data_IF_784135948139
#
_entry.id   IF_784135948139
#
_cell.length_a   1.000
_cell.length_b   1.000
_cell.length_c   1.000
_cell.angle_alpha   90.00
_cell.angle_beta   90.00
_cell.angle_gamma   90.00
#
_symmetry.space_group_name_H-M   'P 1'
#
loop_
_entity.id
_entity.type
_entity.pdbx_description
1 polymer ?
#
# COMPACT_ATOMS: atom_id res chain seq x y z
N UNK A 1 -2.65 6.74 27.34
CA UNK A 1 -3.11 6.16 26.28
C UNK A 1 -2.45 6.13 25.20
N UNK A 2 -1.94 5.35 24.18
CA UNK A 2 -1.66 5.15 23.04
C UNK A 2 -2.40 5.25 21.96
N UNK A 3 -2.73 6.55 21.38
CA UNK A 3 -3.49 6.96 20.34
C UNK A 3 -3.21 5.76 19.37
N UNK A 4 -4.83 4.57 19.13
CA UNK A 4 -4.42 4.25 17.99
C UNK A 4 -4.43 4.95 16.83
N UNK A 5 -3.32 4.42 15.44
CA UNK A 5 -3.78 5.25 14.57
C UNK A 5 -4.44 4.85 13.28
N UNK A 6 -4.91 5.38 12.31
CA UNK A 6 -5.77 4.76 11.59
C UNK A 6 -4.52 4.50 10.32
N UNK A 7 -5.18 3.65 9.75
CA UNK A 7 -4.45 2.33 8.65
C UNK A 7 -4.73 3.32 7.85
N UNK A 8 -5.78 4.58 6.88
CA UNK A 8 -5.68 5.14 5.95
C UNK A 8 -6.55 6.32 6.42
N UNK A 9 -5.92 7.62 5.97
CA UNK A 9 -6.06 9.44 6.22
C UNK A 9 -7.28 9.10 6.01
N UNK A 10 -8.24 8.50 5.26
CA UNK A 10 -9.89 9.24 5.11
C UNK A 10 -10.56 8.47 6.37
N UNK A 11 -9.97 6.97 6.64
CA UNK A 11 -10.37 6.86 7.84
C UNK A 11 -9.99 7.92 9.29
N UNK A 12 -8.91 8.19 9.38
CA UNK A 12 -8.15 9.06 10.15
C UNK A 12 -9.53 10.37 10.44
N UNK A 13 -9.17 11.20 9.36
CA UNK A 13 -9.98 12.04 9.13
C UNK A 13 -11.62 11.97 9.64
N UNK A 14 -12.04 11.15 9.64
CA UNK A 14 -13.78 10.29 10.16
C UNK A 14 -13.40 10.83 11.32
N UNK A 15 -12.37 10.00 11.52
CA UNK A 15 -11.88 9.79 13.31
C UNK A 15 -11.35 11.21 14.19
N UNK A 16 -11.61 12.20 13.42
CA UNK A 16 -10.78 13.49 14.16
C UNK A 16 -9.22 13.47 14.45
N UNK A 17 -8.86 12.34 13.77
CA UNK A 17 -7.05 12.75 13.91
C UNK A 17 -6.82 12.74 12.25
N UNK A 18 -6.45 13.43 11.75
CA UNK A 18 -5.98 13.96 10.35
C UNK A 18 -4.57 13.82 10.19
N UNK A 19 -3.99 13.50 11.17
CA UNK A 19 -2.73 13.55 11.04
C UNK A 19 -1.80 11.66 11.29
N UNK A 20 -3.05 10.97 12.33
CA UNK A 20 -2.80 9.74 12.60
C UNK A 20 -3.36 8.72 11.61
N UNK A 21 -2.53 8.76 10.37
CA UNK A 21 -2.59 7.76 9.29
C UNK A 21 -1.64 6.69 9.23
N UNK A 22 -1.06 5.78 8.73
CA UNK A 22 -0.12 5.35 7.81
C UNK A 22 -0.04 5.27 6.33
N UNK A 23 -1.40 5.17 5.42
CA UNK A 23 -1.16 5.16 4.21
C UNK A 23 -2.16 5.88 3.65
N UNK A 24 -1.79 6.36 2.74
CA UNK A 24 -3.14 7.65 1.67
C UNK A 24 -2.95 7.17 0.17
N UNK A 25 -4.01 6.27 -0.22
CA UNK A 25 -4.09 5.66 -1.41
C UNK A 25 -4.44 6.43 -1.96
N UNK A 26 -4.31 6.41 -3.21
CA UNK A 26 -5.11 7.48 -4.15
C UNK A 26 -6.51 7.16 -4.58
N UNK A 27 -7.55 7.76 -5.23
CA UNK A 27 -8.94 7.52 -5.24
C UNK A 27 -9.27 6.74 -6.06
N UNK A 28 -8.20 6.52 -6.84
CA UNK A 28 -8.73 5.65 -8.18
C UNK A 28 -8.32 4.18 -7.78
N UNK A 29 -7.13 4.24 -6.77
CA UNK A 29 -6.73 2.97 -6.49
C UNK A 29 -7.90 2.21 -5.07
N UNK A 30 -8.34 3.18 -4.69
CA UNK A 30 -10.04 3.33 -3.57
C UNK A 30 -11.21 2.80 -4.35
N UNK A 31 -11.23 2.92 -5.52
CA UNK A 31 -11.99 2.33 -6.63
C UNK A 31 -12.19 1.10 -6.70
N UNK A 32 -10.66 0.32 -6.89
CA UNK A 32 -10.53 -1.04 -7.20
C UNK A 32 -10.67 -1.98 -6.09
N UNK A 33 -11.43 -3.06 -6.40
CA UNK A 33 -11.48 -4.29 -5.80
C UNK A 33 -11.04 -4.22 -4.49
N UNK A 34 -11.41 -4.37 -3.39
CA UNK A 34 -10.22 -5.09 -2.28
C UNK A 34 -9.61 -6.14 -1.96
N UNK A 35 -10.00 -7.15 -3.32
CA UNK A 35 -9.35 -8.53 -3.69
C UNK A 35 -8.05 -8.22 -4.51
N UNK A 36 -8.25 -7.20 -5.27
CA UNK A 36 -6.89 -6.99 -5.83
C UNK A 36 -5.57 -6.15 -5.44
N UNK A 37 -5.55 -5.73 -3.73
CA UNK A 37 -5.17 -4.92 -2.86
C UNK A 37 -5.55 -5.11 -1.82
N UNK A 38 -5.04 -5.52 -0.62
CA UNK A 38 -5.13 -5.10 0.82
C UNK A 38 -3.99 -5.07 1.69
N UNK A 39 -3.91 -4.19 2.88
CA UNK A 39 -2.86 -3.66 3.46
C UNK A 39 -3.15 -4.76 5.40
N UNK A 40 -2.64 -5.30 5.64
CA UNK A 40 -2.15 -5.43 6.89
C UNK A 40 -1.65 -4.88 7.68
N UNK A 41 -2.20 -4.35 9.22
CA UNK A 41 -1.33 -3.88 10.11
C UNK A 41 -0.85 -5.35 11.04
N UNK A 42 0.82 -5.17 11.06
CA UNK A 42 1.21 -5.48 12.59
C UNK A 42 1.74 -5.01 13.43
N UNK A 43 2.28 -5.34 14.17
CA UNK A 43 2.80 -4.55 15.25
C UNK A 43 4.34 -3.73 15.18
N UNK A 44 4.86 -4.04 14.41
CA UNK A 44 6.24 -3.45 14.18
C UNK A 44 6.11 -2.69 12.55
N UNK A 45 5.59 -3.51 11.79
CA UNK A 45 5.36 -3.28 10.04
C UNK A 45 3.89 -3.47 9.56
N UNK A 46 4.05 -2.98 8.37
CA UNK A 46 2.48 -2.85 7.21
C UNK A 46 2.89 -4.22 6.19
N UNK A 47 2.18 -4.81 5.75
CA UNK A 47 1.99 -6.14 4.70
C UNK A 47 1.03 -5.42 3.54
N UNK A 48 1.76 -4.75 2.98
CA UNK A 48 1.11 -4.23 2.09
C UNK A 48 0.67 -5.40 0.58
N UNK A 49 -0.46 -6.05 0.07
CA UNK A 49 -0.75 -7.23 -0.78
C UNK A 49 -0.92 -6.40 -1.99
N UNK A 50 -0.75 -6.87 -3.43
CA UNK A 50 -0.94 -6.48 -4.25
C UNK A 50 -1.49 -7.33 -5.56
N UNK A 51 -2.37 -7.66 -5.82
CA UNK A 51 -2.81 -9.11 -6.88
C UNK A 51 -2.72 -8.55 -8.28
N UNK A 52 -2.40 -8.64 -8.94
CA UNK A 52 -2.31 -8.93 -10.43
C UNK A 52 -2.88 -9.23 -11.16
N UNK A 53 -4.34 -10.23 -10.78
CA UNK A 53 -5.75 -10.64 -11.47
C UNK A 53 -6.47 -10.11 -11.21
N UNK A 54 -6.36 -9.29 -9.74
CA UNK A 54 -7.39 -8.29 -9.40
C UNK A 54 -7.41 -6.74 -10.15
N UNK A 55 -6.23 -6.83 -10.15
CA UNK A 55 -5.60 -5.41 -11.20
C UNK A 55 -6.04 -5.92 -13.10
N UNK A 56 -6.18 -7.18 -13.50
CA UNK A 56 -6.57 -7.66 -14.91
C UNK A 56 -5.63 -7.43 -15.86
N UNK A 57 -4.26 -7.06 -14.95
CA UNK A 57 -2.53 -7.01 -15.84
C UNK A 57 -1.68 -7.08 -15.30
N UNK A 58 -0.47 -7.18 -16.02
CA UNK A 58 0.73 -7.09 -15.60
C UNK A 58 0.75 -5.71 -14.48
N UNK A 59 1.49 -6.20 -13.29
CA UNK A 59 1.57 -5.05 -12.39
C UNK A 59 2.90 -4.80 -11.66
N UNK A 60 3.36 -3.76 -12.39
CA UNK A 60 4.77 -3.57 -11.85
C UNK A 60 4.68 -2.17 -10.49
N UNK A 61 5.74 -2.62 -9.29
CA UNK A 61 5.39 -1.71 -8.48
C UNK A 61 6.60 -1.26 -8.19
N UNK A 62 6.71 0.34 -8.00
CA UNK A 62 8.50 1.16 -7.91
C UNK A 62 8.14 2.05 -6.76
N UNK A 63 9.18 2.07 -6.09
CA UNK A 63 9.43 3.41 -5.38
C UNK A 63 9.77 4.79 -5.01
N UNK A 64 9.36 5.93 -4.80
CA UNK A 64 9.94 7.29 -4.94
C UNK A 64 9.42 7.69 -3.98
N UNK A 65 10.59 7.89 -2.93
CA UNK A 65 10.61 9.06 -2.12
C UNK A 65 9.56 7.92 -0.72
N UNK A 66 8.66 8.56 -0.48
CA UNK A 66 7.25 8.22 0.17
C UNK A 66 6.41 7.81 -0.51
N UNK A 67 5.87 7.54 -1.92
CA UNK A 67 5.48 6.91 -2.94
C UNK A 67 5.40 5.71 -3.08
N UNK A 68 4.72 4.13 -3.08
CA UNK A 68 4.58 3.18 -3.72
C UNK A 68 3.64 3.75 -4.84
N UNK A 69 4.43 3.76 -6.21
CA UNK A 69 3.44 3.66 -7.30
C UNK A 69 3.42 2.10 -7.97
N UNK A 70 2.34 1.86 -8.01
CA UNK A 70 1.25 1.12 -8.93
C UNK A 70 0.90 0.94 -10.14
N UNK A 71 2.13 0.58 -11.49
CA UNK A 71 1.39 0.74 -12.77
C UNK A 71 1.09 -1.17 -13.27
N UNK A 72 -0.10 -1.05 -14.01
CA UNK A 72 -1.19 -1.78 -14.53
C UNK A 72 -0.84 -1.80 -16.06
N UNK A 73 0.04 -2.73 -16.83
CA UNK A 73 -0.44 -2.86 -18.16
C UNK A 73 -1.56 -3.67 -18.61
N UNK A 74 -2.76 -3.21 -19.26
CA UNK A 74 -3.84 -3.67 -19.41
C UNK A 74 -3.67 -3.87 -21.18
N UNK A 75 -4.67 -4.47 -21.48
CA UNK A 75 -4.86 -4.53 -22.67
C UNK A 75 -5.11 -3.16 -23.54
N UNK A 76 -6.43 -2.15 -22.66
CA UNK A 76 -6.68 -1.50 -23.47
C UNK A 76 -5.96 -0.01 -22.64
N UNK A 77 -4.21 0.08 -22.23
CA UNK A 77 -3.66 0.95 -22.43
C UNK A 77 -2.88 0.85 -20.42
N UNK A 78 -2.28 1.48 -20.00
CA UNK A 78 -1.62 1.59 -18.78
C UNK A 78 -2.52 2.33 -17.91
N UNK A 79 -2.50 1.92 -16.32
CA UNK A 79 -3.04 2.44 -15.81
C UNK A 79 -2.17 2.91 -14.39
N UNK A 80 -2.19 3.63 -13.91
CA UNK A 80 -1.04 4.03 -12.57
C UNK A 80 -1.96 4.10 -11.59
N UNK A 81 -1.40 4.27 -10.35
CA UNK A 81 -1.56 4.25 -8.59
C UNK A 81 -0.71 4.37 -8.17
N UNK A 82 -1.12 5.23 -6.82
CA UNK A 82 -0.16 5.48 -6.31
C UNK A 82 -0.73 5.48 -4.90
N UNK A 83 -0.12 5.24 -3.45
CA UNK A 83 -0.30 5.36 -2.01
C UNK A 83 1.01 6.28 -1.55
N UNK A 84 0.38 6.96 -1.01
CA UNK A 84 1.60 7.95 -0.35
C UNK A 84 1.52 7.58 1.42
N UNK A 85 2.72 7.15 1.92
CA UNK A 85 3.17 7.02 3.13
C UNK A 85 3.25 8.08 3.83
N UNK A 86 3.23 8.07 5.21
CA UNK A 86 3.46 9.04 6.26
C UNK A 86 4.71 8.85 6.67
N UNK A 87 5.23 9.73 6.06
CA UNK A 87 6.75 9.57 6.46
C UNK A 87 7.22 10.15 8.37
N UNK A 88 5.81 10.53 9.32
CA UNK A 88 6.48 10.46 10.54
C UNK A 88 5.76 9.17 10.98
N UNK A 89 5.56 8.58 10.44
CA UNK A 89 5.15 6.79 10.99
C UNK A 89 5.87 5.79 10.38
N UNK A 90 6.16 5.73 9.33
CA UNK A 90 6.54 4.31 8.46
C UNK A 90 7.83 4.95 8.10
N UNK A 91 8.83 4.09 8.16
CA UNK A 91 9.99 4.38 7.34
C UNK A 91 10.19 4.22 5.31
N UNK A 92 10.64 5.29 4.77
CA UNK A 92 10.71 4.93 3.22
C UNK A 92 11.48 4.28 2.93
N UNK A 93 12.06 3.27 3.57
CA UNK A 93 12.59 1.94 3.61
C UNK A 93 11.26 1.00 2.98
N UNK A 94 11.04 0.41 2.28
CA UNK A 94 10.19 -0.94 1.52
C UNK A 94 10.90 -1.78 1.07
N UNK A 95 10.71 -2.69 2.18
CA UNK A 95 11.23 -4.63 1.80
C UNK A 95 10.46 -5.39 0.75
N UNK A 96 10.79 -5.75 -0.40
CA UNK A 96 9.91 -6.54 -0.81
C UNK A 96 10.18 -7.90 -0.34
N UNK A 97 9.28 -9.10 0.34
CA UNK A 97 9.14 -9.77 0.65
C UNK A 97 9.52 -10.86 -0.38
N UNK A 98 11.13 -11.39 -0.16
CA UNK A 98 11.44 -12.39 -1.34
C UNK A 98 10.71 -13.28 -1.60
N UNK A 99 9.89 -14.09 -0.26
CA UNK A 99 8.81 -15.40 -0.26
C UNK A 99 7.36 -15.25 -1.04
N UNK A 100 7.32 -13.69 -1.20
CA UNK A 100 6.01 -13.64 -2.14
C UNK A 100 6.16 -13.44 -3.35
N UNK A 101 7.64 -13.16 -4.10
CA UNK A 101 7.79 -13.33 -5.16
C UNK A 101 7.59 -14.82 -5.41
N UNK A 102 6.49 -15.17 -5.20
CA UNK A 102 6.41 -16.30 -6.52
C UNK A 102 5.48 -15.43 -7.82
N UNK A 103 6.51 -15.94 -8.94
CA UNK A 103 6.02 -14.90 -10.43
C UNK A 103 4.55 -16.08 -10.97
N UNK A 104 4.45 -17.14 -10.45
CA UNK A 104 3.59 -18.18 -10.90
C UNK A 104 2.20 -18.23 -9.73
N UNK A 105 1.59 -17.00 -9.01
CA UNK A 105 0.72 -16.34 -8.21
C UNK A 105 -0.07 -15.14 -8.07
N UNK A 106 1.14 -14.27 -9.39
CA UNK A 106 0.78 -13.11 -9.59
C UNK A 106 0.73 -11.74 -8.59
N UNK A 107 0.75 -12.73 -7.34
CA UNK A 107 1.11 -11.39 -6.09
C UNK A 107 2.65 -10.90 -5.93
N UNK A 108 2.27 -9.56 -5.54
CA UNK A 108 3.45 -8.73 -5.01
C UNK A 108 2.93 -8.48 -3.37
N UNK A 109 4.07 -9.00 -2.30
CA UNK A 109 3.86 -8.39 -0.99
C UNK A 109 4.93 -7.24 -0.84
N UNK A 110 4.38 -6.14 -0.49
CA UNK A 110 5.56 -5.42 0.51
C UNK A 110 5.39 -5.38 2.23
N UNK A 111 6.50 -4.85 2.08
CA UNK A 111 6.74 -5.06 3.91
C UNK A 111 7.18 -3.67 4.20
N UNK A 112 6.26 -2.49 4.90
CA UNK A 112 6.61 -1.42 5.25
C UNK A 112 6.96 -1.15 6.91
N UNK A 113 8.54 -1.00 7.19
CA UNK A 113 8.45 -1.25 8.32
C UNK A 113 7.53 0.67 8.86
N UNK A 114 7.30 0.32 10.43
CA UNK A 114 6.55 1.31 11.12
C UNK A 114 8.33 2.14 11.64
N UNK A 115 8.14 3.56 11.99
CA UNK A 115 9.20 3.64 12.64
C UNK A 115 8.75 3.49 13.89
N UNK A 116 9.96 3.06 14.84
CA UNK A 116 10.04 2.45 16.44
C UNK A 116 10.14 4.06 17.07
N UNK A 117 9.41 4.63 17.84
CA UNK A 117 8.84 5.03 18.54
C UNK A 117 9.80 5.44 19.62
#
# INVERSE_FOLDING_TARGET
MASKIHLFKKSAIEAGTPEKYYLNPSENLMKIAASAWRVVEHEDFLTLTIDSDGFGGFVTVSFEGKFINIEVDHKDGKKKFSIEMNPKLLNSTVEIDPAALKPSEGTSRLIISKLKK
#
